data_IF_097979255207
#
_entry.id   IF_097979255207
#
_cell.length_a   1.000
_cell.length_b   1.000
_cell.length_c   1.000
_cell.angle_alpha   90.00
_cell.angle_beta   90.00
_cell.angle_gamma   90.00
#
_symmetry.space_group_name_H-M   'P 1'
#
loop_
_entity.id
_entity.type
_entity.pdbx_description
1 polymer ?
#
# COMPACT_ATOMS: atom_id res chain seq x y z
N UNK A 1 23.72 29.95 0.14
CA UNK A 1 23.16 30.24 -0.49
C UNK A 1 21.51 30.17 -0.42
N UNK A 2 21.24 31.46 -0.25
CA UNK A 2 19.59 31.92 0.30
C UNK A 2 18.76 30.81 -0.72
N UNK A 3 18.30 29.58 -0.55
CA UNK A 3 17.57 29.27 -1.39
C UNK A 3 16.27 30.55 -1.37
N UNK A 4 15.65 31.15 -2.42
CA UNK A 4 14.38 32.33 -2.05
C UNK A 4 13.22 30.62 -1.70
N UNK A 5 12.25 30.70 -0.48
CA UNK A 5 11.54 29.51 -0.42
C UNK A 5 9.82 30.04 -1.31
N UNK A 6 9.84 29.14 -2.43
CA UNK A 6 9.25 29.57 -3.59
C UNK A 6 7.52 28.75 -3.10
N UNK A 7 7.10 29.85 -2.11
CA UNK A 7 5.19 29.00 -1.61
C UNK A 7 4.77 29.34 -2.85
N UNK A 8 3.42 28.47 -2.64
CA UNK A 8 2.50 28.63 -3.84
C UNK A 8 1.11 28.43 -3.39
N UNK A 9 0.24 29.46 -3.31
CA UNK A 9 -1.41 29.21 -2.80
C UNK A 9 -1.95 28.30 -3.48
N UNK A 10 -2.80 27.45 -3.33
CA UNK A 10 -3.54 26.32 -3.27
C UNK A 10 -4.88 26.18 -2.98
N UNK A 11 -5.79 26.28 -4.00
CA UNK A 11 -7.26 26.44 -3.26
C UNK A 11 -8.05 24.91 -3.96
N UNK A 12 -7.32 24.49 -4.95
CA UNK A 12 -7.48 23.60 -5.81
C UNK A 12 -6.82 22.44 -6.49
N UNK A 13 -7.12 20.92 -6.43
CA UNK A 13 -6.17 20.36 -7.23
C UNK A 13 -7.12 19.91 -8.34
N UNK A 14 -6.50 19.58 -9.63
CA UNK A 14 -6.91 18.71 -10.59
C UNK A 14 -6.27 17.06 -10.12
N UNK A 15 -6.67 16.51 -10.44
CA UNK A 15 -6.72 14.85 -9.62
C UNK A 15 -6.98 14.42 -11.58
N UNK A 16 -5.15 14.01 -11.88
CA UNK A 16 -5.09 13.53 -13.28
C UNK A 16 -4.96 11.70 -13.33
N UNK A 17 -5.39 11.49 -14.07
CA UNK A 17 -5.37 9.94 -14.08
C UNK A 17 -4.55 9.21 -15.72
N UNK A 18 -3.71 8.77 -15.98
CA UNK A 18 -3.40 8.51 -17.12
C UNK A 18 -3.11 9.77 -18.32
N UNK A 19 -3.10 10.87 -17.70
CA UNK A 19 -3.15 12.61 -18.05
C UNK A 19 -4.54 12.85 -18.59
N UNK A 20 -5.45 12.38 -18.30
CA UNK A 20 -7.35 12.19 -18.15
C UNK A 20 -7.01 12.76 -16.72
N UNK A 21 -7.99 14.20 -16.87
CA UNK A 21 -8.22 14.77 -15.10
C UNK A 21 -9.81 14.13 -15.20
N UNK A 22 -9.72 13.20 -13.71
CA UNK A 22 -10.61 12.72 -13.36
C UNK A 22 -11.67 13.36 -12.62
N UNK A 23 -11.35 14.36 -12.06
CA UNK A 23 -11.93 15.77 -11.10
C UNK A 23 -11.32 16.85 -10.46
N UNK A 24 -11.63 17.52 -9.98
CA UNK A 24 -11.16 18.78 -8.89
C UNK A 24 -11.26 18.58 -7.53
N UNK A 25 -10.82 18.31 -6.58
CA UNK A 25 -10.64 18.50 -5.08
C UNK A 25 -10.48 20.02 -5.39
N UNK A 26 -11.42 20.48 -4.51
CA UNK A 26 -11.40 21.69 -3.80
C UNK A 26 -11.38 21.97 -2.71
N UNK A 27 -10.82 23.21 -1.80
CA UNK A 27 -10.63 23.17 -0.20
C UNK A 27 -11.23 24.56 -0.03
N UNK A 28 -12.05 24.41 1.07
CA UNK A 28 -13.15 25.53 1.42
C UNK A 28 -13.04 25.90 2.91
N UNK A 29 -13.16 26.93 3.33
CA UNK A 29 -13.33 27.42 4.43
C UNK A 29 -14.01 26.73 5.84
N UNK A 30 -12.78 26.18 6.35
CA UNK A 30 -13.60 25.30 7.81
C UNK A 30 -12.87 23.74 7.52
N UNK A 31 -11.87 23.84 6.70
CA UNK A 31 -11.00 22.33 6.60
C UNK A 31 -11.83 21.41 5.56
N UNK A 32 -13.02 22.08 4.80
CA UNK A 32 -14.10 21.30 4.06
C UNK A 32 -13.08 21.07 2.86
N UNK A 33 -13.27 19.73 2.23
CA UNK A 33 -12.63 19.39 1.09
C UNK A 33 -13.51 18.62 0.47
N UNK A 34 -13.65 18.75 -0.71
CA UNK A 34 -14.87 18.29 -1.85
C UNK A 34 -14.27 17.84 -3.48
N UNK A 35 -14.79 16.32 -3.47
CA UNK A 35 -14.18 16.18 -4.71
C UNK A 35 -15.41 16.29 -5.56
N UNK A 36 -15.50 16.84 -7.24
CA UNK A 36 -16.41 16.76 -8.13
C UNK A 36 -15.84 16.04 -9.03
N UNK A 37 -16.20 15.10 -9.94
CA UNK A 37 -15.69 14.30 -10.92
C UNK A 37 -15.82 15.13 -11.98
N UNK A 38 -15.04 15.18 -13.11
CA UNK A 38 -14.77 15.81 -14.62
C UNK A 38 -16.20 15.29 -14.94
N UNK A 39 -16.81 16.42 -15.78
CA UNK A 39 -18.07 15.47 -16.77
C UNK A 39 -17.48 15.31 -18.08
N UNK A 40 -16.22 15.74 -18.41
CA UNK A 40 -15.41 15.28 -19.69
C UNK A 40 -15.44 13.70 -19.56
N UNK A 41 -14.84 13.34 -18.21
CA UNK A 41 -14.51 12.13 -17.65
C UNK A 41 -15.59 10.87 -17.39
N UNK A 42 -16.76 11.49 -16.79
CA UNK A 42 -17.81 11.02 -16.70
C UNK A 42 -18.57 10.71 -18.00
N UNK A 43 -18.50 11.26 -19.15
CA UNK A 43 -19.20 11.42 -20.55
C UNK A 43 -18.41 10.27 -21.29
N UNK A 44 -17.33 9.66 -20.82
CA UNK A 44 -16.07 8.64 -21.20
C UNK A 44 -17.08 7.47 -21.34
N UNK A 45 -16.98 6.31 -22.55
CA UNK A 45 -17.55 5.38 -22.68
C UNK A 45 -17.10 4.46 -21.43
N UNK A 46 -17.82 3.73 -20.48
CA UNK A 46 -17.34 2.55 -19.11
C UNK A 46 -16.24 1.50 -19.79
N UNK A 47 -15.84 1.28 -20.69
CA UNK A 47 -15.20 0.18 -20.87
C UNK A 47 -13.82 0.51 -21.21
N UNK A 48 -13.99 2.06 -22.29
CA UNK A 48 -12.90 2.64 -22.15
C UNK A 48 -11.87 4.25 -21.20
N UNK A 49 -13.20 3.99 -20.14
CA UNK A 49 -12.97 5.18 -18.95
C UNK A 49 -11.88 4.55 -17.76
N UNK A 50 -10.79 5.18 -17.87
CA UNK A 50 -9.63 4.79 -16.62
C UNK A 50 -10.28 4.75 -15.04
N UNK A 51 -10.50 3.00 -14.88
CA UNK A 51 -10.33 2.93 -13.38
C UNK A 51 -9.82 3.79 -12.36
N UNK A 52 -10.40 4.50 -11.92
CA UNK A 52 -10.22 5.46 -10.75
C UNK A 52 -10.36 4.78 -8.99
N UNK A 53 -11.36 3.84 -9.49
CA UNK A 53 -12.02 3.58 -8.17
C UNK A 53 -12.69 1.94 -8.34
N UNK A 54 -12.42 0.80 -8.30
CA UNK A 54 -13.20 -0.55 -8.45
C UNK A 54 -14.58 -0.02 -8.18
N UNK A 55 -15.03 1.03 -7.26
CA UNK A 55 -16.25 1.19 -6.55
C UNK A 55 -17.18 2.05 -7.79
N UNK A 56 -16.74 2.73 -8.92
CA UNK A 56 -16.91 3.07 -9.67
C UNK A 56 -17.50 2.26 -10.86
N UNK A 57 -17.50 0.83 -10.97
CA UNK A 57 -18.05 -0.43 -11.34
C UNK A 57 -19.24 -1.06 -10.27
N UNK A 58 -18.42 -1.09 -9.27
CA UNK A 58 -19.38 -2.18 -8.02
C UNK A 58 -20.17 -1.25 -7.63
N UNK A 59 -20.70 -0.01 -7.63
CA UNK A 59 -21.79 0.65 -7.15
C UNK A 59 -22.50 1.81 -7.73
N UNK A 60 -23.26 1.43 -8.86
CA UNK A 60 -23.75 2.18 -9.65
C UNK A 60 -24.12 3.61 -8.54
N UNK A 61 -24.03 5.05 -10.21
CA UNK A 61 -24.13 6.23 -9.42
C UNK A 61 -23.05 7.00 -8.59
N UNK A 62 -21.92 5.99 -8.10
CA UNK A 62 -20.75 6.43 -7.30
C UNK A 62 -19.90 7.61 -8.07
N UNK A 63 -19.78 8.34 -9.52
CA UNK A 63 -19.19 8.73 -9.89
C UNK A 63 -20.01 9.77 -10.41
N UNK A 64 -21.70 9.98 -9.85
CA UNK A 64 -22.49 11.31 -10.01
C UNK A 64 -22.50 11.47 -8.47
N UNK A 65 -22.10 11.18 -7.43
CA UNK A 65 -21.77 11.65 -6.25
C UNK A 65 -20.80 12.89 -6.11
N UNK A 66 -20.96 13.80 -5.31
CA UNK A 66 -19.49 14.63 -4.80
C UNK A 66 -19.15 14.55 -3.51
N UNK A 67 -17.80 13.85 -3.50
CA UNK A 67 -17.55 13.16 -2.62
C UNK A 67 -17.01 14.65 -1.42
N UNK A 68 -17.19 14.46 0.27
CA UNK A 68 -17.14 15.76 0.75
C UNK A 68 -16.47 15.09 2.06
N UNK A 69 -15.70 15.71 2.40
CA UNK A 69 -15.11 15.17 4.12
C UNK A 69 -14.54 16.48 4.73
N UNK A 70 -14.20 16.61 5.79
CA UNK A 70 -14.10 17.66 6.63
C UNK A 70 -12.59 17.50 7.05
N UNK A 71 -11.53 18.23 7.25
CA UNK A 71 -9.84 18.13 7.97
C UNK A 71 -9.17 17.23 7.02
N UNK A 72 -9.42 15.96 7.18
CA UNK A 72 -9.02 14.54 6.13
C UNK A 72 -10.01 14.72 4.73
N UNK A 73 -9.19 14.71 3.53
CA UNK A 73 -9.56 13.70 2.34
C UNK A 73 -10.72 12.92 2.36
N UNK A 74 -11.59 12.21 1.44
CA UNK A 74 -11.72 11.21 1.58
C UNK A 74 -11.11 10.03 1.23
N UNK A 75 -11.56 8.86 1.77
CA UNK A 75 -10.82 7.70 2.03
C UNK A 75 -9.97 7.17 0.82
N UNK A 76 -10.58 7.23 -0.09
CA UNK A 76 -10.26 6.65 -1.65
C UNK A 76 -9.09 7.94 -1.97
N UNK A 77 -9.02 9.02 -1.36
CA UNK A 77 -7.80 9.75 -1.64
C UNK A 77 -6.74 10.09 -0.03
N UNK A 78 -7.84 9.97 0.61
CA UNK A 78 -6.16 9.74 2.33
C UNK A 78 -5.70 8.55 2.43
N UNK A 79 -6.00 7.66 1.99
CA UNK A 79 -4.99 6.42 2.04
C UNK A 79 -3.65 6.45 0.48
N UNK A 80 -3.90 7.50 0.03
CA UNK A 80 -2.44 8.08 -0.82
C UNK A 80 -1.61 8.08 -0.43
N UNK A 81 -1.96 9.14 0.66
CA UNK A 81 -0.86 9.95 1.89
C UNK A 81 -0.19 9.28 2.52
N UNK A 82 1.20 9.87 2.49
CA UNK A 82 2.32 8.88 3.66
C UNK A 82 1.53 8.71 5.31
N UNK A 83 1.84 7.44 5.75
CA UNK A 83 1.48 7.04 7.36
C UNK A 83 2.79 6.95 8.17
N UNK A 84 1.91 7.15 9.46
CA UNK A 84 3.09 6.79 10.49
C UNK A 84 4.02 8.01 10.51
N UNK A 85 5.61 7.51 10.64
CA UNK A 85 6.84 8.74 11.26
C UNK A 85 6.64 9.95 9.90
N UNK A 86 6.60 9.08 8.88
CA UNK A 86 6.96 9.83 7.22
C UNK A 86 5.56 10.57 7.13
N UNK A 87 4.61 10.50 7.63
CA UNK A 87 2.95 11.77 7.50
C UNK A 87 3.61 12.85 8.87
N UNK A 88 4.02 12.08 9.98
CA UNK A 88 3.95 13.09 10.49
C UNK A 88 5.31 14.15 10.31
N UNK A 89 6.16 13.33 10.02
CA UNK A 89 7.39 14.54 9.70
C UNK A 89 6.77 15.69 8.86
N UNK A 90 6.82 15.46 7.50
CA UNK A 90 6.23 16.15 6.41
C UNK A 90 5.03 17.30 6.98
N UNK A 91 4.15 17.00 8.15
CA UNK A 91 3.18 17.80 8.47
C UNK A 91 4.07 18.90 9.53
N UNK A 92 5.31 18.70 10.06
CA UNK A 92 5.99 18.78 11.07
C UNK A 92 7.22 20.19 10.07
N UNK A 93 7.27 19.71 8.61
CA UNK A 93 8.12 20.19 7.79
C UNK A 93 7.34 20.87 7.18
N UNK A 94 6.37 20.63 6.99
CA UNK A 94 5.36 21.82 6.07
C UNK A 94 4.63 22.81 7.40
N UNK A 95 4.84 22.61 8.66
CA UNK A 95 4.30 23.43 9.77
C UNK A 95 2.76 23.46 9.85
N UNK A 96 2.26 22.63 9.36
CA UNK A 96 0.99 22.17 9.81
C UNK A 96 0.34 20.78 10.15
N UNK A 97 -0.67 20.94 10.62
CA UNK A 97 -1.41 19.73 11.73
C UNK A 97 -1.35 18.53 10.57
N UNK A 98 -1.37 17.07 11.41
CA UNK A 98 -1.20 15.80 10.58
C UNK A 98 -2.47 15.51 9.84
N UNK A 99 -3.52 16.35 10.43
CA UNK A 99 -5.18 15.81 9.54
C UNK A 99 -5.14 17.08 8.42
N UNK A 100 -4.25 18.03 8.41
CA UNK A 100 -4.85 18.85 7.28
C UNK A 100 -4.18 18.29 5.86
N UNK A 101 -4.71 17.49 5.63
CA UNK A 101 -4.61 16.33 4.35
C UNK A 101 -4.73 17.06 2.68
N UNK A 102 -5.26 17.83 2.62
CA UNK A 102 -5.46 19.22 1.97
C UNK A 102 -3.82 19.50 1.33
N UNK A 103 -3.13 20.03 2.12
CA UNK A 103 -1.98 20.40 2.13
C UNK A 103 -1.07 19.56 2.22
N UNK A 104 -0.75 18.29 2.22
CA UNK A 104 -0.40 16.84 1.80
C UNK A 104 -0.57 16.32 1.14
N UNK A 105 -1.61 16.23 0.55
CA UNK A 105 -2.02 16.42 -1.08
C UNK A 105 -1.34 17.18 -2.49
N UNK A 106 -1.14 18.30 -1.68
CA UNK A 106 -0.96 19.67 -2.78
C UNK A 106 0.55 19.51 -2.69
N UNK A 107 1.37 19.05 -1.84
CA UNK A 107 2.75 18.57 -1.84
C UNK A 107 2.94 17.40 -2.61
N UNK A 108 2.57 16.58 -2.40
CA UNK A 108 2.98 15.31 -2.44
C UNK A 108 1.86 15.02 -3.60
N UNK A 109 1.27 15.26 -3.95
CA UNK A 109 0.63 14.94 -5.24
C UNK A 109 1.52 14.89 -6.70
N UNK A 110 2.33 15.06 -7.20
CA UNK A 110 2.98 14.22 -7.91
C UNK A 110 3.42 13.39 -8.04
N UNK A 111 3.91 12.52 -6.84
CA UNK A 111 4.69 11.06 -6.77
C UNK A 111 3.23 10.67 -5.61
N UNK A 112 2.29 10.15 -5.86
CA UNK A 112 1.65 9.71 -4.69
C UNK A 112 1.42 7.75 -5.24
N UNK A 113 0.87 6.83 -4.99
CA UNK A 113 1.22 5.49 -5.49
C UNK A 113 0.33 5.42 -6.47
N UNK A 114 0.41 4.47 -7.20
CA UNK A 114 -0.20 4.20 -8.49
C UNK A 114 -0.35 5.02 -9.93
N UNK A 115 -1.39 5.13 -10.84
CA UNK A 115 -1.14 6.66 -11.50
C UNK A 115 -2.05 7.78 -11.17
N UNK A 116 -2.37 7.97 -10.29
CA UNK A 116 -3.07 9.25 -9.85
C UNK A 116 -2.10 10.14 -9.28
N UNK A 117 -2.42 11.47 -10.04
CA UNK A 117 -1.17 12.49 -9.74
C UNK A 117 -2.18 13.92 -9.43
N UNK A 118 -2.15 14.38 -8.29
CA UNK A 118 -2.69 15.75 -7.84
C UNK A 118 -1.86 17.22 -8.21
N UNK A 119 -2.50 17.96 -8.99
CA UNK A 119 -1.88 19.27 -9.62
C UNK A 119 -2.44 20.08 -9.22
N UNK A 120 -2.45 21.37 -9.18
CA UNK A 120 -2.40 22.52 -8.25
C UNK A 120 -2.84 23.15 -9.33
N UNK A 121 -4.16 23.90 -9.46
CA UNK A 121 -4.92 24.79 -10.06
C UNK A 121 -5.07 26.20 -10.26
N UNK A 122 -4.81 27.31 -10.34
CA UNK A 122 -4.94 28.86 -10.33
C UNK A 122 -5.81 28.91 -9.88
N UNK A 123 -6.72 30.12 -9.64
CA UNK A 123 -7.49 30.36 -9.17
C UNK A 123 -8.70 30.27 -10.53
N UNK A 124 -8.22 31.29 -11.47
CA UNK A 124 -8.68 31.31 -12.87
C UNK A 124 -8.58 30.05 -13.42
N UNK A 125 -7.60 28.69 -13.26
CA UNK A 125 -8.36 27.87 -13.54
C UNK A 125 -9.17 26.59 -13.45
N UNK A 126 -9.69 26.90 -12.36
CA UNK A 126 -10.59 26.25 -11.28
C UNK A 126 -12.10 26.52 -12.34
N UNK A 127 -12.61 25.19 -12.87
CA UNK A 127 -13.92 24.87 -13.30
C UNK A 127 -14.77 25.06 -12.68
N UNK A 128 -16.07 26.09 -13.40
CA UNK A 128 -16.83 26.41 -12.57
C UNK A 128 -17.70 25.29 -12.19
N UNK A 129 -17.77 24.01 -12.74
CA UNK A 129 -18.93 22.54 -12.14
C UNK A 129 -17.99 22.40 -11.13
N UNK A 130 -17.07 22.35 -10.68
CA UNK A 130 -16.26 21.84 -9.76
C UNK A 130 -16.35 22.92 -8.57
N UNK A 131 -17.18 24.01 -8.46
CA UNK A 131 -17.55 24.88 -7.48
C UNK A 131 -18.59 24.59 -7.03
N UNK A 132 -19.20 24.73 -5.46
CA UNK A 132 -20.33 24.40 -5.05
C UNK A 132 -20.44 26.38 -4.35
N UNK A 133 -22.04 26.00 -4.38
CA UNK A 133 -22.35 27.53 -3.13
C UNK A 133 -22.44 27.37 -1.92
N UNK A 134 -21.94 26.03 -1.04
CA UNK A 134 -21.61 25.97 -0.01
C UNK A 134 -20.35 26.53 0.96
N UNK A 135 -19.39 27.15 -0.05
CA UNK A 135 -18.74 27.63 1.03
C UNK A 135 -17.66 28.95 0.27
N UNK A 136 -16.70 29.57 0.63
CA UNK A 136 -15.96 30.12 0.05
C UNK A 136 -14.28 29.39 -0.08
N UNK A 137 -13.73 29.51 -1.18
CA UNK A 137 -12.84 28.77 -1.48
C UNK A 137 -11.26 29.30 -0.36
N UNK A 138 -10.79 28.53 -0.20
CA UNK A 138 -9.55 28.44 1.47
C UNK A 138 -8.24 28.43 0.80
N UNK A 139 -7.22 28.85 1.05
CA UNK A 139 -6.23 28.76 0.33
C UNK A 139 -4.94 28.65 1.09
N UNK A 140 -4.18 27.22 0.95
CA UNK A 140 -3.34 26.87 1.54
C UNK A 140 -2.35 27.59 1.40
N UNK A 141 -0.60 27.39 1.91
CA UNK A 141 0.38 27.79 1.24
C UNK A 141 1.22 26.51 1.14
N UNK A 142 1.91 26.64 0.60
CA UNK A 142 2.63 25.32 -0.11
C UNK A 142 3.98 25.45 -0.14
N UNK A 143 5.31 25.47 0.55
CA UNK A 143 6.54 25.05 0.22
C UNK A 143 6.75 24.67 -0.69
N UNK A 144 6.48 24.34 -2.00
CA UNK A 144 7.01 23.20 -3.02
C UNK A 144 9.14 23.79 -2.92
N UNK A 145 9.87 24.29 -2.64
CA UNK A 145 11.13 24.83 -2.36
C UNK A 145 11.51 23.44 -1.04
N UNK A 146 11.22 23.01 -0.29
CA UNK A 146 11.59 22.01 0.81
C UNK A 146 12.26 21.11 0.26
N UNK A 147 13.16 20.96 0.39
CA UNK A 147 14.40 20.02 0.44
C UNK A 147 13.95 19.52 1.70
N UNK A 148 13.66 18.02 1.85
CA UNK A 148 13.47 17.01 2.27
C UNK A 148 14.54 16.08 2.65
N UNK A 149 15.97 16.79 2.97
CA UNK A 149 17.03 16.59 3.13
C UNK A 149 17.59 17.06 4.79
N UNK A 150 16.83 17.44 5.42
CA UNK A 150 17.03 17.87 6.90
C UNK A 150 16.15 17.69 7.88
N UNK A 151 15.52 16.37 8.24
CA UNK A 151 15.15 16.22 9.64
C UNK A 151 16.07 14.63 10.18
N UNK A 152 15.55 15.03 11.48
CA UNK A 152 16.05 14.31 12.36
C UNK A 152 14.28 13.75 13.04
N UNK A 153 13.77 12.43 12.57
CA UNK A 153 12.82 12.07 13.68
C UNK A 153 13.25 10.34 14.18
N UNK A 154 12.97 10.37 15.54
CA UNK A 154 12.96 9.40 16.13
C UNK A 154 11.44 8.12 16.20
N UNK A 155 11.46 7.29 15.48
CA UNK A 155 10.29 6.39 15.50
C UNK A 155 9.95 5.84 14.37
N UNK A 156 10.22 4.51 14.16
CA UNK A 156 9.51 3.71 12.53
C UNK A 156 10.57 4.18 11.63
N UNK A 157 9.91 3.01 10.91
CA UNK A 157 10.54 2.20 9.64
C UNK A 157 10.53 3.70 8.38
N UNK A 158 11.54 4.42 7.88
CA UNK A 158 11.51 5.36 7.20
C UNK A 158 11.13 4.32 5.09
N UNK A 159 10.21 4.94 4.86
CA UNK A 159 10.02 4.41 3.16
C UNK A 159 10.19 5.84 2.60
N UNK A 160 11.18 5.44 1.43
CA UNK A 160 11.59 6.46 0.36
C UNK A 160 11.48 5.70 -1.02
N UNK A 161 10.89 6.47 -1.87
CA UNK A 161 11.11 6.60 -3.12
C UNK A 161 12.44 6.53 -3.64
N UNK A 162 13.00 5.60 -4.94
CA UNK A 162 14.36 5.45 -4.94
C UNK A 162 14.73 4.78 -6.34
N UNK A 163 15.57 5.86 -7.53
CA UNK A 163 15.97 4.98 -8.84
C UNK A 163 17.28 4.53 -8.37
N UNK A 164 17.28 3.04 -8.79
CA UNK A 164 18.35 2.23 -9.03
C UNK A 164 19.46 3.18 -10.61
N UNK A 165 20.78 3.26 -10.07
CA UNK A 165 21.77 3.25 -11.02
C UNK A 165 23.07 2.93 -10.60
N UNK A 166 23.56 2.36 -11.59
CA UNK A 166 25.08 1.51 -11.37
C UNK A 166 25.17 0.84 -10.37
N UNK A 167 24.03 -0.37 -10.05
CA UNK A 167 24.19 -1.05 -8.58
C UNK A 167 23.91 -0.19 -7.80
N UNK A 168 23.51 1.13 -7.30
CA UNK A 168 23.84 2.55 -6.22
C UNK A 168 22.00 2.70 -6.16
N UNK A 169 21.50 3.04 -4.78
CA UNK A 169 20.26 3.40 -4.95
C UNK A 169 19.95 5.37 -4.64
N UNK A 170 19.45 5.56 -5.48
CA UNK A 170 19.83 7.30 -5.16
C UNK A 170 18.38 7.37 -5.08
N UNK A 171 18.60 7.91 -3.40
CA UNK A 171 16.98 8.60 -2.95
C UNK A 171 17.18 9.93 -3.51
N UNK A 172 15.76 10.23 -3.97
CA UNK A 172 15.58 11.29 -4.81
C UNK A 172 14.34 11.55 -4.41
N UNK A 173 13.68 13.24 -3.69
CA UNK A 173 12.50 14.12 -4.36
C UNK A 173 12.12 14.49 -5.38
N UNK A 174 12.92 13.29 -6.56
CA UNK A 174 12.15 14.14 -7.96
C UNK A 174 11.37 12.97 -8.22
N UNK A 175 10.48 13.64 -8.73
CA UNK A 175 9.16 13.12 -9.32
C UNK A 175 9.61 12.53 -11.16
N UNK A 176 9.05 10.85 -11.12
CA UNK A 176 8.82 10.40 -12.21
C UNK A 176 9.46 8.81 -12.70
N UNK A 177 10.73 8.60 -12.22
CA UNK A 177 11.73 7.75 -12.16
C UNK A 177 12.05 6.98 -11.17
N UNK A 178 11.33 7.14 -10.02
CA UNK A 178 11.37 5.85 -9.02
C UNK A 178 10.48 4.34 -8.97
N UNK A 179 11.39 3.65 -9.56
CA UNK A 179 11.32 2.21 -9.03
C UNK A 179 11.26 1.25 -8.56
N UNK A 180 11.78 1.96 -7.40
CA UNK A 180 11.75 1.34 -5.83
C UNK A 180 11.68 1.87 -4.73
N UNK A 181 10.79 1.17 -3.80
CA UNK A 181 11.13 1.59 -2.17
C UNK A 181 12.05 0.90 -1.79
N UNK A 182 12.91 2.04 -0.85
CA UNK A 182 13.67 1.66 0.06
C UNK A 182 13.50 1.91 1.36
N UNK A 183 12.93 0.38 2.20
CA UNK A 183 12.40 0.67 3.98
C UNK A 183 14.02 0.37 4.69
N UNK A 184 13.99 1.90 5.28
CA UNK A 184 15.49 1.88 6.43
C UNK A 184 15.07 1.05 7.57
N UNK A 185 16.31 0.44 8.48
CA UNK A 185 15.82 0.01 9.21
C UNK A 185 14.74 0.86 10.30
N UNK A 186 14.72 0.13 11.61
CA UNK A 186 13.64 0.64 11.98
C UNK A 186 13.80 0.94 13.23
N UNK A 187 13.37 2.14 14.11
CA UNK A 187 13.89 2.34 15.21
C UNK A 187 13.19 1.77 16.29
N UNK A 188 12.27 1.31 16.49
CA UNK A 188 11.42 0.69 16.99
C UNK A 188 11.98 -1.26 17.36
N UNK A 189 11.92 -1.53 16.11
CA UNK A 189 12.11 -2.92 15.93
C UNK A 189 13.58 -3.17 15.64
N UNK A 190 14.06 -4.17 15.98
CA UNK A 190 15.86 -4.67 15.51
C UNK A 190 15.57 -5.47 14.30
N UNK A 191 16.01 -5.55 12.89
CA UNK A 191 16.61 -6.42 12.24
C UNK A 191 15.11 -6.25 11.11
N UNK A 192 14.39 -5.47 11.23
CA UNK A 192 13.38 -5.74 10.18
C UNK A 192 13.50 -5.88 8.73
N UNK A 193 14.50 -5.02 8.01
CA UNK A 193 14.85 -5.38 6.34
C UNK A 193 15.02 -6.55 6.52
N UNK A 194 15.69 -7.50 7.34
CA UNK A 194 16.50 -9.08 7.19
C UNK A 194 15.39 -9.83 7.34
N UNK A 195 14.66 -9.11 8.27
CA UNK A 195 12.96 -10.41 8.94
C UNK A 195 11.92 -10.48 7.38
N UNK A 196 11.79 -9.33 6.77
CA UNK A 196 11.01 -8.56 5.71
C UNK A 196 11.62 -9.28 4.51
N UNK A 197 12.99 -9.59 3.90
CA UNK A 197 13.48 -9.73 3.33
C UNK A 197 13.49 -11.28 2.75
N UNK A 198 13.84 -12.04 4.09
CA UNK A 198 13.45 -13.49 4.19
C UNK A 198 12.12 -13.56 4.16
N UNK A 199 11.09 -13.43 5.01
CA UNK A 199 10.16 -14.04 5.33
C UNK A 199 9.07 -13.72 3.60
N UNK A 200 9.72 -12.94 2.82
CA UNK A 200 9.31 -12.40 1.37
C UNK A 200 9.93 -13.01 0.47
N UNK A 201 10.97 -13.52 0.41
CA UNK A 201 11.68 -15.09 -0.14
C UNK A 201 11.35 -16.15 0.31
N UNK A 202 10.59 -16.45 1.68
CA UNK A 202 10.26 -17.46 1.68
C UNK A 202 8.57 -17.89 1.38
N UNK A 203 8.28 -16.50 0.98
CA UNK A 203 6.82 -16.16 0.59
C UNK A 203 6.81 -16.89 -1.00
N UNK A 204 7.85 -16.27 -2.05
CA UNK A 204 8.58 -16.40 -3.04
C UNK A 204 8.34 -18.11 -3.43
N UNK A 205 9.30 -18.86 -2.68
CA UNK A 205 9.52 -20.07 -2.86
C UNK A 205 8.34 -21.17 -2.60
N UNK A 206 7.34 -20.68 -2.15
CA UNK A 206 6.17 -21.24 -2.23
C UNK A 206 4.88 -20.67 -3.30
N UNK A 207 5.30 -20.04 -4.10
CA UNK A 207 4.92 -19.61 -5.22
C UNK A 207 3.74 -18.35 -4.91
N UNK A 208 3.72 -17.68 -4.30
CA UNK A 208 3.10 -16.02 -3.98
C UNK A 208 4.49 -15.11 -4.50
N UNK A 209 3.41 -14.70 -5.93
CA UNK A 209 4.03 -13.65 -6.40
C UNK A 209 4.12 -12.43 -5.69
N UNK A 210 5.52 -11.78 -5.77
CA UNK A 210 6.11 -11.07 -5.26
C UNK A 210 6.84 -10.11 -6.23
N UNK A 211 7.02 -8.73 -6.41
CA UNK A 211 8.01 -7.71 -7.06
C UNK A 211 9.44 -8.41 -7.00
N UNK A 212 10.76 -7.90 -7.43
CA UNK A 212 12.25 -7.88 -7.23
C UNK A 212 12.21 -7.50 -5.61
N UNK A 213 13.31 -7.90 -5.22
CA UNK A 213 13.46 -7.54 -3.70
C UNK A 213 14.83 -7.64 -3.37
N UNK A 214 15.59 -6.55 -2.89
CA UNK A 214 17.14 -6.74 -2.26
C UNK A 214 17.26 -6.47 -1.04
N UNK A 215 18.36 -6.89 -0.57
CA UNK A 215 18.86 -6.98 0.92
C UNK A 215 20.15 -5.57 0.56
N UNK A 216 20.26 -4.57 1.15
CA UNK A 216 21.06 -3.36 0.51
C UNK A 216 22.04 -2.96 1.43
N UNK A 217 23.09 -2.80 1.09
CA UNK A 217 24.10 -2.08 2.27
C UNK A 217 23.80 -0.89 2.52
N UNK A 218 23.74 -0.07 3.92
CA UNK A 218 22.99 1.74 4.01
C UNK A 218 24.25 2.37 2.84
N UNK A 219 25.68 1.91 2.84
CA UNK A 219 26.70 2.29 2.24
C UNK A 219 26.35 2.35 0.47
N UNK A 220 25.29 1.41 0.63
CA UNK A 220 24.86 1.44 -1.45
C UNK A 220 23.90 2.54 -1.52
N UNK A 221 23.21 3.24 -0.66
CA UNK A 221 22.23 4.41 -0.54
C UNK A 221 22.83 5.45 -0.79
N UNK A 222 22.37 6.53 -2.21
CA UNK A 222 23.03 7.66 -2.33
C UNK A 222 22.14 8.97 -2.10
N UNK A 223 22.21 9.90 -1.28
CA UNK A 223 21.60 11.33 -1.04
C UNK A 223 20.61 10.72 0.20
N UNK A 224 20.44 9.88 1.42
CA UNK A 224 19.73 9.72 2.34
C UNK A 224 19.37 10.73 3.36
N UNK A 225 18.99 10.77 3.25
CA UNK A 225 18.23 12.31 4.34
C UNK A 225 18.67 12.16 5.49
N UNK A 226 19.37 13.30 6.35
CA UNK A 226 19.98 13.32 7.79
C UNK A 226 18.45 12.48 8.31
N UNK A 227 18.66 12.12 8.66
CA UNK A 227 17.93 11.09 9.83
C UNK A 227 18.35 10.10 10.57
N UNK A 228 18.09 10.25 12.07
CA UNK A 228 18.68 8.86 12.89
C UNK A 228 18.76 7.69 12.17
N UNK A 229 19.90 6.86 11.27
CA UNK A 229 19.18 5.41 11.43
C UNK A 229 19.84 4.53 12.29
N UNK A 230 19.60 3.48 13.08
CA UNK A 230 19.73 2.76 14.07
C UNK A 230 21.24 1.57 13.33
N UNK A 231 22.25 1.62 14.35
CA UNK A 231 23.03 1.08 13.75
C UNK A 231 22.79 -0.54 13.09
N UNK A 232 22.23 -0.62 12.05
CA UNK A 232 22.48 -2.06 11.57
C UNK A 232 22.45 -1.69 9.40
N UNK A 233 22.94 -3.27 9.24
CA UNK A 233 23.94 -2.74 8.35
C UNK A 233 23.13 -2.61 6.95
N UNK A 234 21.53 -2.98 6.68
CA UNK A 234 20.96 -3.32 5.56
C UNK A 234 19.48 -2.75 5.91
N UNK A 235 19.18 -1.98 4.77
CA UNK A 235 18.31 -1.89 4.29
C UNK A 235 17.49 -2.69 3.87
N UNK A 236 15.69 -2.43 3.18
CA UNK A 236 15.11 -3.35 2.20
C UNK A 236 14.74 -2.64 1.11
N UNK A 237 15.25 -3.14 -0.13
CA UNK A 237 14.47 -2.76 -1.22
C UNK A 237 13.39 -3.23 -1.89
N UNK A 238 12.55 -2.90 -2.28
CA UNK A 238 11.43 -3.69 -3.03
C UNK A 238 10.97 -2.71 -4.42
N UNK A 239 10.87 -3.41 -5.64
CA UNK A 239 10.45 -2.69 -6.86
C UNK A 239 9.12 -2.40 -6.50
N UNK A 240 8.88 -1.33 -7.38
CA UNK A 240 7.51 -0.89 -7.49
C UNK A 240 6.90 -1.42 -8.91
N UNK A 241 5.48 -2.16 -8.00
CA UNK A 241 4.59 -2.85 -9.08
C UNK A 241 3.99 -1.93 -9.70
N UNK A 242 3.51 -0.50 -9.11
CA UNK A 242 2.91 0.67 -10.10
C UNK A 242 3.96 1.44 -11.04
N UNK A 243 4.88 1.36 -10.99
CA UNK A 243 5.72 1.67 -12.46
C UNK A 243 5.91 0.60 -13.24
N UNK A 244 6.05 0.95 -14.46
CA UNK A 244 6.83 -0.29 -15.75
C UNK A 244 7.34 0.88 -16.59
N UNK A 245 7.99 0.48 -17.66
CA UNK A 245 8.47 0.84 -19.04
C UNK A 245 7.56 1.97 -19.74
N UNK A 246 6.62 1.54 -19.48
CA UNK A 246 5.26 2.21 -20.74
C UNK A 246 4.76 3.14 -19.28
N UNK A 247 5.12 3.56 -18.09
CA UNK A 247 4.43 4.78 -17.37
C UNK A 247 4.25 3.73 -16.34
N UNK A 248 3.23 4.65 -15.42
CA UNK A 248 2.26 4.29 -14.16
C UNK A 248 1.41 3.24 -14.74
N UNK A 249 1.58 2.09 -13.22
CA UNK A 249 0.31 1.70 -13.46
C UNK A 249 -0.67 2.26 -12.24
N UNK A 250 -2.20 1.77 -12.57
CA UNK A 250 -2.73 2.22 -11.40
C UNK A 250 -3.06 1.32 -10.10
N UNK A 251 -3.17 1.56 -9.01
CA UNK A 251 -3.71 0.88 -8.27
C UNK A 251 -4.29 1.35 -7.04
N UNK A 252 -5.18 0.60 -6.80
CA UNK A 252 -6.12 0.91 -5.30
C UNK A 252 -5.63 -0.33 -4.02
N UNK A 253 -5.54 0.31 -2.68
CA UNK A 253 -5.64 -0.68 -1.55
C UNK A 253 -7.20 -1.00 -1.49
N UNK A 254 -7.78 -2.05 -0.25
CA UNK A 254 -8.43 -1.94 0.09
C UNK A 254 -9.06 -1.02 0.91
N UNK A 255 -8.52 -0.61 1.84
CA UNK A 255 -8.89 -0.07 2.54
C UNK A 255 -9.76 1.45 1.79
N UNK A 256 -8.94 1.80 0.57
CA UNK A 256 -9.80 2.84 -0.08
C UNK A 256 -11.09 2.42 -0.81
N UNK A 257 -10.97 0.85 -1.29
CA UNK A 257 -12.42 0.42 -2.01
C UNK A 257 -13.00 0.02 -0.84
N UNK A 258 -13.03 -0.11 0.27
CA UNK A 258 -14.01 -0.37 1.32
C UNK A 258 -14.05 1.19 2.09
N UNK A 259 -13.47 2.29 1.57
CA UNK A 259 -13.86 3.42 2.11
C UNK A 259 -13.56 3.57 3.51
N UNK A 260 -12.28 3.03 3.79
CA UNK A 260 -11.95 3.03 5.22
C UNK A 260 -10.34 3.92 5.51
N UNK A 261 -10.35 4.98 6.71
CA UNK A 261 -9.39 5.69 6.80
C UNK A 261 -8.37 4.77 7.52
N UNK A 262 -6.92 4.73 7.45
CA UNK A 262 -6.20 4.26 7.85
C UNK A 262 -6.13 3.79 9.10
N UNK A 263 -6.67 4.47 10.20
CA UNK A 263 -6.79 3.65 11.63
C UNK A 263 -7.72 2.90 11.80
N UNK A 264 -8.37 2.67 10.77
CA UNK A 264 -9.57 1.54 10.90
C UNK A 264 -9.23 0.00 9.73
N UNK A 265 -7.85 0.00 9.62
CA UNK A 265 -7.51 -0.71 8.90
C UNK A 265 -7.37 -2.61 9.37
N UNK A 266 -8.19 -2.55 10.46
CA UNK A 266 -8.28 -4.03 10.96
C UNK A 266 -9.57 -3.88 11.37
N UNK A 267 -10.75 -3.58 11.12
CA UNK A 267 -11.64 -3.17 12.04
C UNK A 267 -13.28 -3.67 10.67
N UNK A 268 -14.09 -4.23 11.01
CA UNK A 268 -15.50 -4.65 10.22
C UNK A 268 -14.59 -5.01 9.16
N UNK A 269 -13.74 -5.47 8.25
CA UNK A 269 -13.40 -6.21 7.69
C UNK A 269 -12.91 -7.83 7.35
N UNK A 270 -13.00 -8.28 6.47
CA UNK A 270 -12.80 -9.96 6.53
C UNK A 270 -11.81 -10.44 5.43
N UNK A 271 -11.29 -11.18 5.29
CA UNK A 271 -11.04 -11.79 3.74
C UNK A 271 -11.75 -12.37 2.88
N UNK A 272 -12.35 -12.99 3.18
CA UNK A 272 -13.51 -13.00 2.29
C UNK A 272 -13.91 -11.69 1.24
N UNK A 273 -14.02 -10.81 2.07
CA UNK A 273 -14.61 -9.87 1.46
C UNK A 273 -13.69 -9.32 0.13
N UNK A 274 -12.73 -9.27 0.63
CA UNK A 274 -11.63 -9.21 -0.45
C UNK A 274 -11.41 -9.86 -1.52
N UNK A 275 -11.75 -11.69 -0.84
CA UNK A 275 -11.72 -12.35 -1.93
C UNK A 275 -12.78 -12.23 -3.16
N UNK A 276 -14.07 -11.69 -2.68
CA UNK A 276 -15.54 -11.78 -3.42
C UNK A 276 -15.09 -10.17 -4.55
N UNK A 277 -14.36 -9.47 -4.35
CA UNK A 277 -14.22 -8.24 -4.84
C UNK A 277 -13.23 -8.74 -6.25
N UNK A 278 -12.18 -9.71 -6.01
CA UNK A 278 -11.31 -9.92 -6.86
C UNK A 278 -12.08 -11.04 -7.68
N UNK A 279 -12.68 -12.17 -7.08
CA UNK A 279 -13.66 -12.88 -7.64
C UNK A 279 -14.61 -12.46 -8.45
N UNK A 280 -15.07 -11.12 -8.12
CA UNK A 280 -16.58 -10.36 -9.18
C UNK A 280 -16.28 -10.10 -9.90
N UNK A 281 -15.11 -8.77 -10.03
CA UNK A 281 -14.63 -8.11 -11.08
C UNK A 281 -12.97 -7.84 -11.36
N UNK A 282 -12.36 -8.84 -11.00
CA UNK A 282 -10.89 -9.58 -11.65
C UNK A 282 -11.37 -10.08 -13.17
N UNK A 283 -9.79 -9.34 -13.72
CA UNK A 283 -10.13 -9.88 -15.19
C UNK A 283 -9.50 -11.22 -15.46
N UNK A 284 -9.30 -12.27 -14.26
CA UNK A 284 -8.71 -13.38 -14.09
C UNK A 284 -8.59 -13.97 -12.75
N UNK A 285 -9.87 -14.09 -12.52
CA UNK A 285 -10.78 -13.95 -10.95
C UNK A 285 -10.37 -15.06 -10.49
N UNK A 286 -10.17 -15.92 -11.21
CA UNK A 286 -9.82 -17.18 -10.60
C UNK A 286 -7.79 -17.18 -10.23
N UNK A 287 -7.22 -17.29 -10.65
CA UNK A 287 -5.66 -16.72 -11.20
C UNK A 287 -6.08 -16.04 -9.38
N UNK A 288 -6.06 -14.72 -9.25
CA UNK A 288 -6.37 -13.80 -8.62
C UNK A 288 -6.65 -14.46 -7.43
N UNK A 289 -7.68 -14.93 -6.81
CA UNK A 289 -7.93 -16.01 -6.09
C UNK A 289 -7.01 -17.06 -5.50
N UNK A 290 -6.47 -17.94 -6.25
CA UNK A 290 -5.50 -18.80 -6.59
C UNK A 290 -4.22 -18.64 -5.87
N UNK A 291 -4.10 -16.88 -5.96
CA UNK A 291 -2.77 -16.09 -5.38
C UNK A 291 -2.60 -15.58 -4.59
N UNK A 292 -3.90 -14.79 -4.24
CA UNK A 292 -4.99 -14.83 -2.72
C UNK A 292 -4.90 -15.72 -1.45
N UNK A 293 -5.10 -17.07 -1.64
CA UNK A 293 -5.14 -18.24 -1.21
C UNK A 293 -3.56 -18.60 -0.79
N UNK A 294 -2.87 -18.49 -1.98
CA UNK A 294 -0.99 -18.78 -1.70
C UNK A 294 -0.79 -17.68 -0.48
N UNK A 295 -1.02 -16.54 -0.79
CA UNK A 295 -0.61 -15.33 -0.03
C UNK A 295 -1.05 -15.78 1.18
N UNK A 296 -2.31 -15.99 1.63
CA UNK A 296 -3.00 -15.71 2.77
C UNK A 296 -1.92 -17.40 3.63
N UNK A 297 -1.58 -18.06 3.07
CA UNK A 297 -1.09 -19.26 3.95
C UNK A 297 0.25 -18.85 4.03
N UNK A 298 0.72 -17.66 3.10
CA UNK A 298 2.33 -17.39 3.50
C UNK A 298 2.45 -16.58 4.95
N UNK A 299 1.19 -15.70 5.52
CA UNK A 299 1.21 -14.98 6.31
C UNK A 299 0.89 -15.78 7.63
N UNK A 300 0.18 -16.84 6.77
CA UNK A 300 -0.16 -17.98 8.44
C UNK A 300 1.36 -18.54 8.68
N UNK A 301 1.95 -19.16 8.10
CA UNK A 301 3.40 -19.81 7.64
C UNK A 301 4.23 -19.00 8.53
N UNK A 302 4.03 -17.72 8.41
CA UNK A 302 5.10 -16.46 8.85
C UNK A 302 4.91 -16.18 10.04
N UNK A 303 3.62 -16.38 10.66
CA UNK A 303 3.67 -15.63 11.53
C UNK A 303 3.12 -14.14 11.37
N UNK A 304 2.48 -13.66 10.52
CA UNK A 304 2.50 -12.48 10.07
C UNK A 304 1.12 -12.19 10.73
N UNK A 305 0.93 -10.89 11.73
CA UNK A 305 -0.39 -10.41 11.75
C UNK A 305 -1.07 -9.38 11.23
N UNK A 306 -0.01 -9.01 10.70
CA UNK A 306 -0.30 -7.47 10.22
C UNK A 306 -0.68 -7.45 8.65
N UNK A 307 -1.24 -8.61 8.18
CA UNK A 307 -1.83 -8.40 6.52
C UNK A 307 -3.23 -8.05 6.88
N UNK A 308 -3.58 -6.13 7.18
CA UNK A 308 -4.79 -5.68 7.24
C UNK A 308 -4.76 -5.59 6.09
N UNK A 309 -5.84 -4.42 5.39
CA UNK A 309 -6.64 -4.55 4.42
C UNK A 309 -5.99 -3.32 3.43
N UNK A 310 -4.95 -2.55 3.84
CA UNK A 310 -3.83 -1.87 3.15
C UNK A 310 -2.57 -2.84 2.74
N UNK A 311 -2.43 -3.66 3.25
CA UNK A 311 -1.28 -4.64 2.65
C UNK A 311 -1.80 -5.49 1.68
N UNK A 312 -3.51 -5.38 0.85
CA UNK A 312 -4.00 -6.08 -0.03
C UNK A 312 -4.51 -4.66 -1.24
N UNK A 313 -3.88 -4.97 -2.48
CA UNK A 313 -3.74 -3.90 -3.68
C UNK A 313 -4.37 -4.98 -5.01
N UNK A 314 -5.60 -4.31 -5.45
CA UNK A 314 -5.47 -4.40 -6.74
C UNK A 314 -4.79 -3.43 -7.95
N UNK A 315 -4.36 -3.89 -9.04
CA UNK A 315 -3.71 -3.29 -10.15
C UNK A 315 -4.59 -3.16 -11.31
N UNK A 316 -4.19 -1.73 -12.15
CA UNK A 316 -5.52 -1.60 -13.43
C UNK A 316 -4.17 -1.68 -14.64
N UNK A 317 -3.46 -2.92 -14.73
CA UNK A 317 -2.05 -2.66 -16.14
C UNK A 317 -2.55 -2.33 -17.55
N UNK A 318 -4.29 -2.34 -17.87
CA UNK A 318 -4.64 -1.61 -19.00
C UNK A 318 -5.45 -0.63 -19.04
N UNK A 319 -5.23 0.11 -17.70
CA UNK A 319 -6.66 1.08 -17.47
C UNK A 319 -7.93 0.71 -17.01
N UNK A 320 -8.31 -0.28 -17.29
CA UNK A 320 -9.57 -1.26 -17.18
C UNK A 320 -9.89 -1.97 -16.65
N UNK A 321 -8.47 -3.24 -16.73
CA UNK A 321 -8.65 -4.24 -16.02
C UNK A 321 -7.80 -4.09 -14.56
N UNK A 322 -8.65 -5.28 -13.53
CA UNK A 322 -8.53 -5.60 -12.21
C UNK A 322 -8.12 -6.49 -12.13
N UNK A 323 -6.40 -6.98 -11.60
CA UNK A 323 -5.77 -7.59 -11.05
C UNK A 323 -5.27 -7.91 -9.33
N UNK A 324 -5.08 -8.79 -8.91
CA UNK A 324 -4.66 -8.55 -7.50
C UNK A 324 -3.17 -7.97 -7.88
N UNK A 325 -2.63 -7.27 -7.14
CA UNK A 325 -1.18 -6.86 -6.67
C UNK A 325 -0.42 -7.74 -6.76
N UNK A 326 1.36 -8.13 -7.08
CA UNK A 326 2.15 -8.50 -6.18
C UNK A 326 1.84 -8.35 -4.64
N UNK A 327 2.63 -9.47 -3.71
CA UNK A 327 2.44 -9.30 -2.48
C UNK A 327 3.35 -8.42 -2.14
N UNK A 328 3.08 -7.39 -0.95
CA UNK A 328 4.26 -7.10 -0.24
C UNK A 328 3.96 -6.85 1.47
N UNK A 329 4.65 -6.12 2.16
CA UNK A 329 4.48 -5.77 3.28
C UNK A 329 4.43 -7.41 3.91
N UNK A 330 5.19 -8.50 3.72
CA UNK A 330 5.10 -9.82 4.56
C UNK A 330 6.44 -9.89 5.63
N UNK A 331 5.83 -9.88 6.80
CA UNK A 331 7.13 -9.68 7.68
C UNK A 331 6.72 -10.91 8.95
N UNK A 332 7.45 -11.58 9.62
CA UNK A 332 7.07 -12.12 10.76
C UNK A 332 6.88 -11.64 12.00
N UNK A 333 5.64 -10.87 11.87
CA UNK A 333 5.29 -9.77 13.22
C UNK A 333 5.66 -10.42 14.46
N UNK A 334 5.45 -11.78 14.33
CA UNK A 334 5.25 -12.18 16.20
C UNK A 334 6.48 -11.94 17.04
N UNK A 335 7.86 -11.93 16.18
CA UNK A 335 8.86 -11.44 16.13
C UNK A 335 9.34 -10.38 16.96
N UNK A 336 9.02 -9.47 16.92
CA UNK A 336 8.16 -8.35 17.87
C UNK A 336 7.10 -8.37 18.67
N UNK A 337 5.95 -8.79 18.71
CA UNK A 337 5.20 -8.76 19.56
C UNK A 337 4.51 -9.98 20.23
N UNK A 338 4.92 -10.07 21.20
CA UNK A 338 5.29 -11.38 22.22
C UNK A 338 3.68 -11.58 22.77
N UNK A 339 3.49 -12.99 22.18
CA UNK A 339 1.96 -13.60 22.38
C UNK A 339 0.95 -13.23 21.26
N UNK A 340 1.62 -12.25 20.11
CA UNK A 340 0.78 -12.67 18.97
C UNK A 340 0.65 -14.12 18.27
N UNK A 341 -0.90 -14.09 18.12
CA UNK A 341 -1.49 -15.28 17.80
C UNK A 341 -2.65 -15.37 16.56
N UNK A 342 -2.48 -14.04 15.88
CA UNK A 342 -3.86 -14.11 15.17
C UNK A 342 -3.31 -13.48 13.91
N UNK A 343 -4.17 -13.85 12.62
CA UNK A 343 -4.32 -12.97 11.50
C UNK A 343 -4.70 -11.68 12.16
N UNK A 344 -4.43 -10.91 10.86
CA UNK A 344 -5.13 -9.36 11.05
C UNK A 344 -6.34 -9.23 11.01
N UNK A 345 -7.06 -10.03 9.57
CA UNK A 345 -8.58 -10.08 9.86
C UNK A 345 -9.21 -11.00 10.14
N UNK A 346 -10.33 -11.51 10.20
CA UNK A 346 -11.20 -12.82 10.03
C UNK A 346 -10.83 -13.72 8.70
N UNK A 347 -10.75 -14.59 8.81
CA UNK A 347 -11.08 -15.86 7.83
C UNK A 347 -12.10 -16.62 8.08
N UNK A 348 -13.47 -17.19 7.73
CA UNK A 348 -14.09 -17.65 7.67
C UNK A 348 -14.71 -17.79 9.42
N UNK A 349 -14.80 -16.90 10.30
CA UNK A 349 -14.63 -16.63 11.82
C UNK A 349 -13.92 -16.88 12.68
N UNK A 350 -12.60 -17.04 11.79
CA UNK A 350 -11.44 -17.77 12.99
C UNK A 350 -10.16 -16.73 12.09
N UNK A 351 -9.30 -16.75 13.94
CA UNK A 351 -8.58 -15.58 13.53
C UNK A 351 -6.73 -16.25 14.15
N UNK A 352 -7.07 -17.15 15.32
CA UNK A 352 -6.34 -17.65 15.45
C UNK A 352 -5.18 -18.56 14.78
N UNK A 353 -4.27 -18.41 14.61
CA UNK A 353 -3.05 -19.11 13.62
C UNK A 353 -3.30 -20.76 13.90
N UNK A 354 -3.13 -21.62 14.84
CA UNK A 354 -3.50 -22.85 15.25
C UNK A 354 -4.69 -22.97 15.38
N UNK A 355 -5.60 -22.89 14.82
CA UNK A 355 -6.70 -23.15 14.47
C UNK A 355 -7.19 -22.96 13.26
N UNK A 356 -6.68 -22.55 12.13
CA UNK A 356 -6.52 -22.26 11.30
C UNK A 356 -6.08 -23.27 10.05
N UNK A 357 -6.92 -24.54 9.42
CA UNK A 357 -6.89 -25.66 8.74
C UNK A 357 -7.38 -24.88 7.11
N UNK A 358 -6.98 -26.54 6.59
CA UNK A 358 -7.52 -26.69 5.26
C UNK A 358 -8.98 -26.43 5.09
N UNK A 359 -10.23 -27.06 6.65
CA UNK A 359 -11.79 -26.85 5.93
C UNK A 359 -11.33 -25.42 6.48
N UNK A 360 -10.86 -24.26 7.45
CA UNK A 360 -10.81 -23.01 7.34
C UNK A 360 -11.04 -22.17 5.44
N UNK A 361 -9.85 -22.88 5.08
CA UNK A 361 -9.66 -22.18 3.85
C UNK A 361 -10.86 -23.05 3.07
N UNK A 362 -11.37 -24.14 3.02
CA UNK A 362 -12.70 -24.86 2.41
C UNK A 362 -14.12 -23.86 2.61
N UNK A 363 -13.94 -23.66 4.07
CA UNK A 363 -15.19 -22.47 4.45
C UNK A 363 -15.21 -21.10 3.45
N UNK A 364 -13.90 -20.53 3.82
CA UNK A 364 -13.42 -19.10 2.93
C UNK A 364 -13.91 -19.22 1.40
N UNK A 365 -13.43 -20.07 1.24
CA UNK A 365 -13.66 -20.43 -0.73
C UNK A 365 -15.48 -20.40 -0.78
N UNK A 366 -16.16 -21.39 0.35
CA UNK A 366 -17.69 -21.63 0.11
C UNK A 366 -18.50 -20.49 -0.03
N UNK A 367 -18.24 -19.57 1.33
CA UNK A 367 -18.46 -18.44 1.61
C UNK A 367 -18.57 -17.31 0.37
N UNK A 368 -17.46 -17.47 -0.42
CA UNK A 368 -16.95 -16.44 -1.34
C UNK A 368 -17.82 -16.85 -3.01
N UNK A 369 -18.20 -18.42 -2.89
CA UNK A 369 -18.83 -18.88 -4.32
C UNK A 369 -17.42 -19.63 -4.70
N UNK A 370 -16.32 -19.80 -4.18
CA UNK A 370 -14.88 -20.13 -5.06
C UNK A 370 -15.06 -21.77 -5.12
N UNK A 371 -15.33 -22.36 -6.33
CA UNK A 371 -14.55 -23.69 -6.11
C UNK A 371 -13.54 -24.31 -5.25
N UNK A 372 -13.97 -24.79 -4.55
CA UNK A 372 -12.54 -25.32 -3.43
C UNK A 372 -11.74 -26.21 -4.16
N UNK A 373 -11.99 -27.38 -5.22
CA UNK A 373 -10.96 -27.85 -5.52
C UNK A 373 -9.94 -27.20 -6.95
N UNK A 374 -10.42 -26.04 -6.86
CA UNK A 374 -9.42 -24.78 -7.63
C UNK A 374 -8.32 -24.31 -6.71
N UNK A 375 -8.89 -23.98 -5.74
CA UNK A 375 -7.63 -23.54 -3.95
C UNK A 375 -7.36 -24.72 -3.60
N UNK A 376 -7.77 -25.80 -3.24
CA UNK A 376 -7.02 -26.87 -2.42
C UNK A 376 -6.23 -27.01 -3.04
N UNK A 377 -5.90 -27.70 -4.71
CA UNK A 377 -4.64 -28.13 -5.21
C UNK A 377 -3.69 -26.58 -5.25
N UNK A 378 -3.71 -25.77 -4.94
CA UNK A 378 -3.05 -24.43 -4.54
C UNK A 378 -2.58 -24.31 -3.12
N UNK A 379 -3.13 -24.57 -2.34
CA UNK A 379 -2.31 -24.66 -0.83
C UNK A 379 -1.49 -26.14 -0.64
N UNK A 380 -2.25 -27.46 -1.05
CA UNK A 380 -1.39 -28.63 -1.03
C UNK A 380 -0.23 -28.73 -2.06
N UNK A 381 0.44 -27.62 -2.91
CA UNK A 381 1.45 -27.59 -3.35
C UNK A 381 1.95 -26.50 -2.74
N UNK A 382 1.84 -25.40 -2.06
CA UNK A 382 2.45 -24.53 -1.55
C UNK A 382 2.46 -25.16 -0.15
N UNK A 383 1.90 -25.58 0.73
CA UNK A 383 2.58 -26.73 1.70
C UNK A 383 3.46 -27.44 1.63
N UNK A 384 3.47 -28.43 0.16
CA UNK A 384 4.32 -29.25 0.46
C UNK A 384 6.07 -28.57 -0.18
N UNK A 385 5.78 -27.61 -1.21
CA UNK A 385 6.85 -26.55 -1.07
C UNK A 385 7.50 -26.08 0.48
N UNK A 386 6.53 -25.36 1.12
CA UNK A 386 7.05 -25.27 2.44
C UNK A 386 7.76 -26.12 2.94
N UNK A 387 7.31 -26.90 3.04
CA UNK A 387 8.03 -28.51 3.73
C UNK A 387 9.76 -28.80 3.81
N UNK A 388 9.38 -28.81 2.31
CA UNK A 388 10.49 -29.02 1.31
C UNK A 388 11.69 -28.12 1.78
N UNK A 389 11.22 -26.63 1.24
CA UNK A 389 12.50 -26.01 0.75
C UNK A 389 12.80 -24.73 2.07
N UNK A 390 11.45 -24.50 3.06
CA UNK A 390 11.79 -23.34 4.03
C UNK A 390 12.87 -23.45 4.86
N UNK A 391 12.74 -24.87 5.80
CA UNK A 391 13.81 -25.26 6.83
C UNK A 391 15.38 -25.12 6.00
N UNK A 392 15.82 -25.67 4.44
CA UNK A 392 16.91 -25.31 4.16
C UNK A 392 17.18 -23.92 3.91
N UNK A 393 15.70 -22.81 3.45
CA UNK A 393 16.43 -21.74 3.18
C UNK A 393 16.30 -20.46 4.04
N UNK A 394 15.45 -20.82 5.05
CA UNK A 394 15.88 -20.23 6.23
C UNK A 394 17.56 -20.09 7.03
N UNK A 395 17.68 -21.28 6.86
CA UNK A 395 19.39 -21.50 7.38
C UNK A 395 20.23 -20.64 6.39
N UNK A 396 20.13 -20.19 5.71
CA UNK A 396 20.91 -19.22 4.35
C UNK A 396 20.17 -17.74 4.16
N UNK A 397 19.07 -17.33 4.74
CA UNK A 397 18.36 -16.22 4.75
C UNK A 397 19.23 -15.60 5.85
N UNK A 398 18.86 -14.01 5.16
CA UNK A 398 19.52 -12.97 6.74
C UNK A 398 18.94 -12.96 7.77
N UNK A 399 17.78 -13.90 8.08
CA UNK A 399 16.86 -13.46 9.21
C UNK A 399 17.59 -13.94 10.42
N UNK A 400 17.63 -13.42 11.53
CA UNK A 400 18.48 -13.30 12.61
C UNK A 400 18.10 -14.66 13.53
N UNK A 401 19.08 -15.18 14.64
CA UNK A 401 18.70 -16.93 14.86
C UNK A 401 17.47 -16.48 16.24
N UNK A 402 17.35 -15.49 16.85
CA UNK A 402 16.27 -15.92 17.47
C UNK A 402 14.93 -15.37 16.63
N UNK A 403 14.75 -14.78 15.75
CA UNK A 403 13.71 -14.86 14.99
C UNK A 403 13.50 -16.22 14.09
N UNK A 404 14.78 -16.94 13.91
CA UNK A 404 14.25 -18.07 13.06
C UNK A 404 13.97 -19.28 14.17
N UNK A 405 14.59 -19.15 15.94
CA UNK A 405 13.97 -19.55 16.04
C UNK A 405 12.33 -19.58 16.85
N UNK A 406 11.92 -18.45 17.08
CA UNK A 406 10.70 -17.89 17.12
C UNK A 406 9.74 -18.47 15.82
N UNK A 407 10.43 -18.46 14.61
CA UNK A 407 9.58 -18.78 13.47
C UNK A 407 9.03 -20.24 13.91
N UNK A 408 10.44 -21.56 13.92
CA UNK A 408 10.27 -22.72 13.88
C UNK A 408 9.12 -23.37 14.88
N UNK A 409 9.08 -22.72 16.28
CA UNK A 409 8.13 -22.50 17.51
C UNK A 409 7.10 -22.64 16.60
N UNK A 410 6.85 -21.36 15.83
CA UNK A 410 5.14 -21.04 15.44
C UNK A 410 5.44 -22.28 14.38
N UNK A 411 6.03 -22.37 13.76
CA UNK A 411 5.49 -23.49 12.59
C UNK A 411 5.11 -25.14 13.48
N UNK A 412 5.91 -25.26 14.64
CA UNK A 412 5.22 -26.88 15.73
C UNK A 412 3.98 -26.10 16.42
N UNK A 413 3.71 -25.25 16.29
CA UNK A 413 2.36 -24.48 16.51
C UNK A 413 1.03 -24.61 16.23
N UNK A 414 0.91 -25.08 14.83
CA UNK A 414 0.14 -24.91 13.68
C UNK A 414 -0.60 -25.88 13.73
N UNK A 415 -2.11 -25.79 13.29
CA UNK A 415 -2.87 -27.40 12.82
C UNK A 415 -1.76 -28.14 12.01
N UNK A 416 -1.92 -29.43 11.98
CA UNK A 416 -1.56 -30.61 11.20
C UNK A 416 -1.18 -30.28 10.19
N UNK A 417 -2.44 -30.06 9.27
CA UNK A 417 -2.26 -29.47 7.85
C UNK A 417 -1.46 -28.59 7.58
N UNK A 418 -0.46 -27.78 8.30
CA UNK A 418 0.17 -26.68 8.45
C UNK A 418 1.41 -26.72 9.26
N UNK A 419 1.77 -27.70 9.72
CA UNK A 419 2.92 -28.05 10.03
C UNK A 419 3.61 -28.51 9.74
N UNK A 420 5.19 -27.37 9.68
CA UNK A 420 6.40 -27.89 9.08
C UNK A 420 7.47 -28.20 9.62
#
# INVERSE_FOLDING_TARGET
>A
MNGQRQVESVQALALMLHQVRIGVLAHYSGGKNILTFDPQYLALPEASRPLFTLRQRAHPGYLEQVLMSSQRLPPVLSNLLPEGALRSWLAQSLKMHVDEEFSLMAWAGANLPGALEARALAANEIPAWALTSRGELEAVQIDVGLDAQKFSLAGVQMKFSSLRKDGRFNISSQVGADSWIIKTPSTVHRNVPANEYTAMRLAQAIGVDIPDIELVALGQLDNLPDIRLVDEPYAYAIRRFDRSESGRVHTEDFAQLFELYAHDKYRGKNYEQIAAYLYDWGSDPLADVQQMARRLLANILLANGDAHVKNWSMIYPNQTGVRLSPAYDIVTTRVYIPGESEVALNMAREKRWAMISMQTFERWAERVGIPWPAIRVHLLDAIDKARTLWPGLLENLPMVAEHQSVLRQHWASLSSDFRL
#
